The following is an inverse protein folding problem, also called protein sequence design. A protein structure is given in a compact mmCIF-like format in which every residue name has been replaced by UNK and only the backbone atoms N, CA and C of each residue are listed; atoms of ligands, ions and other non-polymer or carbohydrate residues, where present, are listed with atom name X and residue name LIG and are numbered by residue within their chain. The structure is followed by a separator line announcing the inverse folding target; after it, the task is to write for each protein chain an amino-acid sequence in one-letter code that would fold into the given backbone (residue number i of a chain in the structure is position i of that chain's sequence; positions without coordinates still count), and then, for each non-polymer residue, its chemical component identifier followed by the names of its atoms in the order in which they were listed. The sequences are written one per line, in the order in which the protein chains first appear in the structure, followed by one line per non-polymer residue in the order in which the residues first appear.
data_IF_716931565197
#
_entry.id   IF_716931565197
#
_cell.length_a   1.000
_cell.length_b   1.000
_cell.length_c   1.000
_cell.angle_alpha   90.00
_cell.angle_beta   90.00
_cell.angle_gamma   90.00
#
_symmetry.space_group_name_H-M   'P 1'
#
loop_
_entity.id
_entity.type
_entity.pdbx_description
1 polymer ?
#
# COMPACT_ATOMS: atom_id res chain seq x y z
N UNK A 1 2.68 27.18 -22.41
CA UNK A 1 3.41 27.13 -21.19
C UNK A 1 3.15 25.03 -20.63
N UNK A 2 3.91 24.54 -20.24
CA UNK A 2 4.03 23.54 -19.45
C UNK A 2 3.92 24.17 -18.00
N UNK A 3 2.50 23.54 -17.40
CA UNK A 3 1.98 23.47 -16.20
C UNK A 3 3.09 23.35 -15.19
N UNK A 4 3.42 23.86 -14.43
CA UNK A 4 3.73 23.40 -13.29
C UNK A 4 3.63 22.45 -12.17
N UNK A 5 3.93 21.91 -11.19
CA UNK A 5 3.36 20.90 -10.39
C UNK A 5 2.62 21.89 -9.00
N UNK A 6 3.32 23.14 -8.76
CA UNK A 6 2.30 23.96 -7.90
C UNK A 6 1.00 24.66 -9.02
N UNK A 7 0.99 25.09 -9.98
CA UNK A 7 -0.14 25.13 -10.80
C UNK A 7 -1.24 23.86 -10.67
N UNK A 8 -0.15 22.82 -11.26
CA UNK A 8 -1.23 21.56 -11.06
C UNK A 8 -2.10 21.78 -9.41
N UNK A 9 -1.32 21.51 -8.30
CA UNK A 9 -1.79 21.96 -6.92
C UNK A 9 -2.81 22.86 -6.72
N UNK A 10 -2.77 24.03 -7.69
CA UNK A 10 -3.53 25.36 -7.21
C UNK A 10 -4.54 24.32 -8.03
N UNK A 11 -4.96 24.03 -9.18
CA UNK A 11 -6.25 23.60 -9.82
C UNK A 11 -6.34 22.11 -9.05
N UNK A 12 -6.44 21.50 -8.57
CA UNK A 12 -6.48 20.37 -7.58
C UNK A 12 -7.28 20.94 -6.26
N UNK A 13 -6.89 21.99 -5.71
CA UNK A 13 -7.80 23.10 -4.94
C UNK A 13 -9.05 23.81 -5.01
N UNK A 14 -8.56 24.95 -6.14
CA UNK A 14 -9.67 25.53 -6.81
C UNK A 14 -10.63 24.87 -7.62
N UNK A 15 -10.56 23.52 -7.93
CA UNK A 15 -11.78 22.68 -8.79
C UNK A 15 -12.55 22.25 -7.97
N UNK A 16 -11.87 22.01 -6.30
CA UNK A 16 -12.61 20.96 -5.08
C UNK A 16 -11.93 19.74 -5.46
N UNK A 17 -11.66 19.30 -6.63
CA UNK A 17 -10.92 17.99 -6.52
C UNK A 17 -10.37 17.21 -5.32
N UNK A 18 -9.47 17.86 -4.70
CA UNK A 18 -8.67 17.61 -3.16
C UNK A 18 -10.03 17.30 -2.26
N UNK A 19 -10.18 18.79 -2.34
CA UNK A 19 -11.43 18.37 -0.95
C UNK A 19 -12.08 17.46 -0.92
N UNK A 20 -13.01 17.10 -2.58
CA UNK A 20 -13.89 15.72 -2.72
C UNK A 20 -13.25 15.14 -2.36
N UNK A 21 -12.35 14.61 -3.00
CA UNK A 21 -11.75 13.33 -2.33
C UNK A 21 -11.37 12.93 -1.12
N UNK A 22 -10.86 14.03 -0.24
CA UNK A 22 -10.85 13.85 1.39
C UNK A 22 -12.26 13.72 2.29
N UNK A 23 -13.21 14.62 1.23
CA UNK A 23 -14.83 14.28 1.86
C UNK A 23 -15.42 13.07 1.86
N UNK A 24 -14.74 12.58 0.37
CA UNK A 24 -15.66 11.17 0.10
C UNK A 24 -14.94 9.98 0.65
N UNK A 25 -13.53 10.23 1.00
CA UNK A 25 -12.95 9.39 1.65
C UNK A 25 -13.28 9.16 2.81
N UNK A 26 -13.32 10.26 3.89
CA UNK A 26 -13.88 10.50 5.17
C UNK A 26 -15.31 9.67 5.18
N UNK A 27 -16.11 10.25 4.44
CA UNK A 27 -17.58 9.58 4.38
C UNK A 27 -17.97 8.23 4.21
N UNK A 28 -17.04 7.82 3.16
CA UNK A 28 -16.64 6.09 2.90
C UNK A 28 -16.23 5.44 4.30
N UNK A 29 -15.51 5.91 4.75
CA UNK A 29 -15.17 5.36 6.37
C UNK A 29 -15.73 5.35 7.35
N UNK A 30 -16.93 6.74 7.29
CA UNK A 30 -18.12 6.41 8.41
C UNK A 30 -18.99 5.74 8.20
N UNK A 31 -19.44 5.88 6.84
CA UNK A 31 -20.87 4.71 6.43
C UNK A 31 -19.99 3.12 6.89
N UNK A 32 -18.98 2.98 6.47
CA UNK A 32 -18.07 1.73 6.64
C UNK A 32 -18.30 1.50 8.47
N UNK A 33 -17.72 2.08 9.34
CA UNK A 33 -17.84 1.97 10.68
C UNK A 33 -19.37 2.44 11.40
N UNK A 34 -20.55 2.42 10.55
CA UNK A 34 -21.60 2.54 10.85
C UNK A 34 -22.28 1.15 10.63
N UNK A 35 -22.06 1.14 9.50
CA UNK A 35 -22.36 -0.78 8.86
C UNK A 35 -21.64 -1.66 9.94
N UNK A 36 -20.34 -1.59 10.03
CA UNK A 36 -19.67 -2.72 10.98
C UNK A 36 -20.37 -2.53 12.67
N UNK A 37 -20.99 -1.35 13.09
CA UNK A 37 -21.62 -1.03 14.28
C UNK A 37 -23.21 -1.74 14.40
N UNK A 38 -23.90 -1.86 13.00
CA UNK A 38 -24.78 -2.38 12.94
C UNK A 38 -24.39 -3.87 12.86
N UNK A 39 -23.71 -4.90 12.01
CA UNK A 39 -23.36 -5.98 12.04
C UNK A 39 -22.81 -6.68 13.05
N UNK A 40 -21.89 -5.69 13.69
CA UNK A 40 -20.55 -6.38 14.63
C UNK A 40 -21.48 -8.10 15.70
N UNK A 41 -23.18 -7.51 15.98
CA UNK A 41 -23.21 -8.60 16.60
C UNK A 41 -24.25 -9.36 16.23
N UNK A 42 -24.02 -9.63 14.76
CA UNK A 42 -24.79 -10.50 13.68
C UNK A 42 -24.01 -11.94 14.09
N UNK A 43 -24.98 -13.22 14.07
CA UNK A 43 -24.32 -14.03 14.09
C UNK A 43 -23.59 -14.73 12.70
N UNK A 44 -24.13 -14.23 11.70
CA UNK A 44 -23.56 -14.33 9.97
C UNK A 44 -22.23 -13.68 10.18
N UNK A 45 -21.03 -14.19 9.44
CA UNK A 45 -19.79 -13.27 9.21
C UNK A 45 -19.95 -12.64 7.65
N UNK A 46 -20.77 -13.07 6.80
CA UNK A 46 -20.99 -12.62 5.84
C UNK A 46 -22.28 -12.32 5.77
N UNK A 47 -22.33 -10.66 5.14
CA UNK A 47 -23.71 -10.01 4.64
C UNK A 47 -24.13 -9.54 3.28
N UNK A 48 -24.45 -10.48 2.72
CA UNK A 48 -24.78 -10.04 1.03
C UNK A 48 -26.02 -9.39 0.60
N UNK A 49 -25.93 -8.03 0.64
CA UNK A 49 -27.09 -7.08 -0.04
C UNK A 49 -27.03 -7.09 -1.66
N UNK A 50 -27.69 -8.23 -1.83
CA UNK A 50 -27.88 -8.56 -3.41
C UNK A 50 -28.19 -7.24 -4.36
N UNK A 51 -29.50 -6.54 -4.09
CA UNK A 51 -30.02 -5.72 -4.60
C UNK A 51 -28.81 -4.54 -4.86
N UNK A 52 -28.18 -4.03 -3.98
CA UNK A 52 -27.17 -3.18 -4.20
C UNK A 52 -26.25 -3.83 -4.69
N UNK A 53 -25.62 -5.36 -4.79
CA UNK A 53 -24.23 -5.56 -5.42
C UNK A 53 -23.78 -5.61 -4.33
N UNK A 54 -23.54 -4.72 -3.03
CA UNK A 54 -22.38 -4.88 -2.05
C UNK A 54 -22.46 -6.27 -1.20
N UNK A 55 -21.56 -6.68 -0.14
CA UNK A 55 -21.35 -7.67 0.50
C UNK A 55 -20.18 -6.86 2.01
N UNK A 56 -20.71 -6.72 3.40
CA UNK A 56 -20.24 -6.65 4.36
C UNK A 56 -19.77 -8.16 4.72
N UNK A 57 -18.41 -8.26 5.30
CA UNK A 57 -17.97 -9.75 5.91
C UNK A 57 -16.63 -9.46 6.99
N UNK A 58 -16.98 -9.97 8.19
CA UNK A 58 -15.73 -10.57 8.74
C UNK A 58 -14.65 -11.55 8.52
N UNK A 59 -13.69 -10.64 8.42
CA UNK A 59 -12.72 -11.76 7.34
C UNK A 59 -11.81 -12.29 9.25
N UNK A 60 -11.12 -13.20 8.88
CA UNK A 60 -10.21 -13.78 10.16
C UNK A 60 -8.89 -13.10 9.34
N UNK A 61 -7.45 -12.22 10.15
CA UNK A 61 -6.47 -12.18 9.36
C UNK A 61 -5.62 -12.23 10.73
N UNK A 62 -4.54 -13.38 10.58
CA UNK A 62 -3.93 -13.92 11.24
C UNK A 62 -2.58 -12.76 11.65
N UNK A 63 -2.55 -12.37 13.14
CA UNK A 63 -1.23 -11.92 13.40
C UNK A 63 -0.45 -12.56 13.31
N UNK A 64 0.91 -12.44 12.87
CA UNK A 64 2.08 -13.33 12.82
C UNK A 64 3.23 -12.53 13.37
N UNK A 65 3.98 -13.06 14.37
CA UNK A 65 5.42 -12.75 14.21
C UNK A 65 6.22 -13.64 13.53
N UNK A 66 7.27 -12.94 13.24
CA UNK A 66 8.11 -13.76 11.94
C UNK A 66 9.80 -13.23 12.80
N UNK A 67 9.96 -14.56 13.08
CA UNK A 67 11.60 -14.69 13.01
C UNK A 67 12.17 -14.35 11.40
N UNK A 68 12.35 -12.84 11.59
CA UNK A 68 13.10 -12.27 10.04
C UNK A 68 15.05 -12.58 9.99
N UNK A 69 15.32 -12.83 11.44
CA UNK A 69 16.61 -13.29 11.02
C UNK A 69 16.58 -14.54 10.63
N UNK A 70 16.15 -15.86 11.73
CA UNK A 70 16.31 -17.09 11.19
C UNK A 70 15.82 -16.91 9.84
N UNK A 71 14.40 -16.32 8.76
CA UNK A 71 14.47 -17.12 7.46
C UNK A 71 15.35 -15.69 6.74
N UNK A 72 16.01 -14.69 7.25
CA UNK A 72 17.41 -14.68 6.48
C UNK A 72 18.36 -15.66 5.96
N UNK A 73 18.68 -15.84 7.32
CA UNK A 73 19.93 -16.90 7.50
C UNK A 73 19.43 -18.49 6.66
N UNK A 74 18.24 -18.50 6.69
CA UNK A 74 17.67 -19.50 5.57
C UNK A 74 17.77 -19.65 4.08
N UNK A 75 17.11 -18.24 3.88
CA UNK A 75 17.38 -17.72 2.56
C UNK A 75 18.88 -17.62 2.30
N UNK A 76 20.09 -16.96 2.90
CA UNK A 76 21.29 -17.46 2.45
C UNK A 76 21.65 -19.03 2.39
N UNK A 77 21.51 -19.98 3.29
CA UNK A 77 22.32 -21.06 3.07
C UNK A 77 20.93 -21.86 1.59
N UNK A 78 20.08 -21.36 1.50
CA UNK A 78 19.36 -22.09 0.13
C UNK A 78 20.45 -20.97 -1.27
N UNK A 79 20.67 -20.18 -0.78
CA UNK A 79 20.90 -19.35 -2.57
C UNK A 79 20.19 -17.88 -2.64
N UNK A 80 18.96 -18.32 -1.99
CA UNK A 80 18.09 -17.21 -2.06
C UNK A 80 17.90 -15.86 -1.83
N UNK A 81 19.04 -15.66 -0.65
CA UNK A 81 19.33 -14.11 -0.15
C UNK A 81 19.34 -13.02 -1.19
N UNK A 82 20.04 -13.30 -2.37
CA UNK A 82 19.96 -11.88 -2.82
C UNK A 82 18.97 -11.38 -3.80
N UNK A 83 18.38 -12.25 -4.24
CA UNK A 83 17.37 -12.28 -5.35
C UNK A 83 15.87 -11.71 -4.41
N UNK A 84 15.91 -12.11 -3.39
CA UNK A 84 14.24 -12.04 -2.60
C UNK A 84 15.13 -10.76 -1.55
N UNK A 85 16.14 -10.06 -1.40
CA UNK A 85 16.56 -8.91 -0.56
C UNK A 85 15.57 -7.60 -1.25
N UNK A 86 15.97 -6.65 -0.06
CA UNK A 86 16.13 -5.46 -0.20
C UNK A 86 16.65 -4.41 0.75
N UNK A 87 17.73 -3.63 0.72
CA UNK A 87 18.06 -2.93 2.00
C UNK A 87 16.71 -1.64 2.59
N UNK A 88 16.90 -2.59 4.17
CA UNK A 88 15.95 -1.41 4.99
C UNK A 88 16.56 0.06 5.32
N UNK A 89 16.50 1.13 4.23
CA UNK A 89 17.10 2.33 4.69
C UNK A 89 16.46 3.08 6.13
N UNK A 90 15.63 2.31 7.08
CA UNK A 90 15.99 2.82 7.90
C UNK A 90 16.49 2.02 9.00
N UNK A 91 16.99 1.13 8.90
CA UNK A 91 18.35 0.50 9.33
C UNK A 91 19.32 0.99 9.56
N UNK A 92 20.11 1.64 8.03
CA UNK A 92 20.63 2.40 7.91
C UNK A 92 20.63 3.50 7.93
N UNK A 93 20.21 4.24 8.24
CA UNK A 93 19.74 5.53 8.64
C UNK A 93 20.04 6.06 10.15
N UNK A 94 19.94 5.01 10.90
CA UNK A 94 20.48 4.52 12.73
C UNK A 94 21.47 4.23 12.63
N UNK A 95 23.18 3.66 11.08
CA UNK A 95 24.03 3.26 11.28
C UNK A 95 25.12 4.50 10.23
N UNK A 96 25.34 5.22 10.83
CA UNK A 96 26.44 6.35 9.83
C UNK A 96 27.48 5.70 9.41
N UNK A 97 28.13 4.75 9.98
CA UNK A 97 29.01 4.02 9.52
C UNK A 97 29.28 3.08 8.32
N UNK A 98 28.20 2.21 8.48
CA UNK A 98 27.27 1.51 7.34
C UNK A 98 27.13 2.58 5.97
N UNK A 99 26.38 3.12 6.91
CA UNK A 99 25.65 4.15 5.38
C UNK A 99 26.37 4.54 4.41
N UNK A 100 27.77 4.87 4.78
CA UNK A 100 28.76 5.42 4.07
C UNK A 100 29.02 3.95 2.90
N UNK A 101 29.16 3.20 3.40
CA UNK A 101 29.68 2.18 2.46
C UNK A 101 28.74 1.60 1.49
N UNK A 102 27.36 1.35 2.22
CA UNK A 102 25.85 1.65 0.98
C UNK A 102 26.08 2.91 0.06
N UNK A 103 26.48 3.61 0.47
CA UNK A 103 26.17 4.41 -0.45
C UNK A 103 26.99 4.21 -2.00
N UNK A 104 27.96 3.51 -1.64
CA UNK A 104 29.14 2.94 -3.47
C UNK A 104 28.17 2.19 -4.02
N UNK A 105 27.05 1.49 -3.47
CA UNK A 105 26.86 0.40 -4.02
C UNK A 105 25.17 0.73 -4.86
N UNK A 106 24.80 2.44 -4.41
CA UNK A 106 23.26 3.14 -4.90
C UNK A 106 23.27 2.78 -6.15
N UNK A 107 22.38 2.02 -6.71
CA UNK A 107 22.17 2.09 -7.79
C UNK A 107 20.89 3.13 -8.55
N UNK A 108 20.30 3.29 -7.42
CA UNK A 108 19.33 4.54 -8.29
C UNK A 108 18.20 5.39 -6.58
N UNK A 109 17.15 5.80 -6.85
CA UNK A 109 16.54 6.84 -6.15
C UNK A 109 15.40 6.16 -6.62
N UNK A 110 13.94 5.83 -5.80
CA UNK A 110 12.61 6.15 -6.12
C UNK A 110 11.74 7.65 -5.33
N UNK A 111 11.27 8.29 -6.52
CA UNK A 111 10.60 9.60 -5.55
C UNK A 111 8.95 9.10 -5.75
N UNK A 112 8.54 9.78 -4.85
CA UNK A 112 6.82 10.22 -4.73
C UNK A 112 6.62 11.65 -4.59
N UNK A 113 5.49 12.22 -5.72
CA UNK A 113 5.30 13.77 -5.00
C UNK A 113 4.19 13.57 -4.01
N UNK A 114 4.27 14.56 -2.89
CA UNK A 114 3.13 14.88 -2.53
C UNK A 114 2.79 16.75 -2.02
N UNK A 115 1.49 16.95 -2.35
CA UNK A 115 1.25 17.82 -1.88
C UNK A 115 0.88 18.57 -0.33
N UNK A 116 1.39 19.15 0.30
CA UNK A 116 1.15 19.92 1.75
C UNK A 116 0.81 20.91 1.61
N UNK A 117 -0.42 20.82 2.45
CA UNK A 117 -1.47 22.59 2.15
C UNK A 117 -1.08 22.94 4.07
N UNK A 118 -0.47 24.52 3.93
CA UNK A 118 -0.91 25.71 4.45
C UNK A 118 -2.32 25.82 5.12
N UNK A 119 -2.66 27.12 6.29
CA UNK A 119 -3.46 27.33 6.86
C UNK A 119 -5.10 27.33 5.85
N UNK A 120 -3.83 28.17 4.43
CA UNK A 120 -5.33 28.29 3.64
C UNK A 120 -5.78 27.27 3.01
N UNK A 121 -4.81 26.11 2.57
CA UNK A 121 -5.14 25.30 1.76
C UNK A 121 -5.87 24.07 2.51
N UNK A 122 -5.86 23.82 3.75
CA UNK A 122 -6.77 23.52 5.18
C UNK A 122 -7.51 23.85 5.48
N UNK A 123 -8.09 25.22 5.23
CA UNK A 123 -9.21 25.55 5.18
C UNK A 123 -10.02 25.47 3.98
N UNK A 124 -9.79 25.11 2.77
CA UNK A 124 -10.75 24.94 1.51
C UNK A 124 -10.79 23.00 1.47
N UNK A 125 -9.78 22.12 2.62
CA UNK A 125 -10.05 20.79 2.99
C UNK A 125 -10.78 20.49 4.06
N UNK A 126 -11.43 21.29 4.28
CA UNK A 126 -12.53 20.76 5.95
C UNK A 126 -12.84 20.10 5.60
N UNK A 127 -13.40 18.98 6.64
CA UNK A 127 -14.05 17.84 6.07
C UNK A 127 -15.59 17.85 6.39
N UNK A 128 -16.46 17.94 5.30
CA UNK A 128 -18.07 17.87 5.20
C UNK A 128 -18.30 17.26 6.81
N UNK A 129 -19.32 17.97 7.45
CA UNK A 129 -20.17 17.66 9.32
C UNK A 129 -21.22 16.61 8.22
N UNK A 130 -21.19 15.35 8.46
CA UNK A 130 -21.26 13.63 8.09
C UNK A 130 -21.87 13.08 8.81
N UNK A 131 -23.10 12.69 9.40
CA UNK A 131 -23.46 11.85 10.60
C UNK A 131 -24.13 10.66 9.93
N UNK A 132 -23.85 9.50 10.18
CA UNK A 132 -24.53 8.42 9.68
C UNK A 132 -25.06 7.92 11.21
N UNK A 133 -25.43 8.45 12.00
CA UNK A 133 -25.64 7.86 13.51
C UNK A 133 -27.25 6.84 12.94
N UNK A 134 -27.98 7.63 12.76
CA UNK A 134 -29.34 7.81 12.48
C UNK A 134 -29.91 6.87 11.03
N UNK A 135 -29.25 6.25 10.04
CA UNK A 135 -29.13 6.03 9.48
C UNK A 135 -29.48 4.66 9.34
N UNK A 136 -30.29 3.80 8.67
CA UNK A 136 -30.67 2.63 9.00
C UNK A 136 -29.41 1.65 7.74
N UNK A 137 -29.70 0.47 8.11
CA UNK A 137 -28.52 -0.52 7.17
C UNK A 137 -28.76 0.11 5.73
N UNK A 138 -29.66 -0.44 5.16
CA UNK A 138 -30.40 -0.21 3.72
C UNK A 138 -29.58 1.23 3.35
N UNK A 139 -29.86 2.20 4.08
CA UNK A 139 -29.62 3.62 3.81
C UNK A 139 -28.05 3.76 3.63
N UNK A 140 -27.30 3.20 4.87
CA UNK A 140 -25.22 3.01 4.26
C UNK A 140 -25.11 2.61 3.32
N UNK A 141 -25.91 1.13 2.86
CA UNK A 141 -25.65 0.43 1.62
C UNK A 141 -25.61 1.13 0.35
N UNK A 142 -26.44 1.33 0.35
CA UNK A 142 -27.17 2.21 -0.62
C UNK A 142 -25.94 3.25 -1.19
N UNK A 143 -25.94 4.39 -0.14
CA UNK A 143 -25.13 5.31 0.65
C UNK A 143 -23.07 5.12 -0.15
N UNK A 144 -22.74 3.63 0.66
CA UNK A 144 -21.87 3.33 0.05
C UNK A 144 -21.07 2.49 -1.45
N UNK A 145 -22.43 2.34 -2.09
CA UNK A 145 -22.38 1.94 -2.95
C UNK A 145 -21.99 3.14 -3.95
N UNK A 146 -23.23 3.91 -3.95
CA UNK A 146 -23.00 5.49 -4.38
C UNK A 146 -21.58 6.21 -4.29
N UNK A 147 -20.87 6.08 -2.68
CA UNK A 147 -19.81 6.91 -2.45
C UNK A 147 -18.78 6.08 -2.88
N UNK A 148 -18.26 4.75 -3.20
CA UNK A 148 -17.37 3.73 -3.50
C UNK A 148 -17.26 3.92 -4.77
N UNK A 149 -18.31 4.06 -5.53
CA UNK A 149 -17.90 4.37 -7.38
C UNK A 149 -17.02 6.02 -7.48
N UNK A 150 -18.20 6.62 -6.64
CA UNK A 150 -17.33 8.08 -7.11
C UNK A 150 -15.82 8.32 -6.35
N UNK A 151 -15.57 7.61 -5.42
CA UNK A 151 -13.90 7.95 -4.60
C UNK A 151 -13.14 7.13 -5.78
N UNK A 152 -13.59 5.97 -5.92
CA UNK A 152 -12.78 5.48 -7.06
C UNK A 152 -12.43 6.24 -8.52
N UNK A 153 -13.42 7.17 -8.89
CA UNK A 153 -13.23 8.03 -10.06
C UNK A 153 -11.97 9.03 -9.64
N UNK A 154 -12.55 9.41 -8.76
CA UNK A 154 -11.97 10.95 -8.00
C UNK A 154 -10.20 10.87 -7.63
N UNK A 155 -10.53 9.50 -7.36
CA UNK A 155 -8.74 8.54 -7.08
C UNK A 155 -8.12 8.75 -8.56
N UNK A 156 -8.93 7.96 -9.30
CA UNK A 156 -7.75 8.03 -10.39
C UNK A 156 -7.59 9.02 -11.17
N UNK A 157 -8.69 10.13 -11.31
CA UNK A 157 -8.40 11.57 -11.51
C UNK A 157 -7.34 12.20 -10.67
N UNK A 158 -7.44 12.35 -9.63
CA UNK A 158 -6.38 12.70 -8.53
C UNK A 158 -4.79 12.17 -9.00
N UNK A 159 -4.75 10.93 -9.12
CA UNK A 159 -3.76 9.98 -9.45
C UNK A 159 -3.00 10.19 -10.94
N UNK A 160 -3.70 10.83 -11.82
CA UNK A 160 -3.45 11.40 -13.11
C UNK A 160 -2.05 12.54 -12.59
N UNK A 161 -3.36 13.62 -11.64
CA UNK A 161 -2.65 15.31 -11.53
C UNK A 161 -1.31 14.67 -10.78
N UNK A 162 -0.82 13.39 -10.07
CA UNK A 162 0.15 13.42 -9.09
C UNK A 162 0.98 13.04 -10.09
N UNK A 163 1.23 11.97 -10.80
CA UNK A 163 1.74 11.52 -12.12
C UNK A 163 2.45 12.94 -13.03
N UNK A 164 0.99 13.68 -13.21
CA UNK A 164 2.27 14.76 -14.24
C UNK A 164 2.87 15.88 -13.27
N UNK A 165 2.95 16.00 -11.59
CA UNK A 165 3.41 16.56 -10.98
C UNK A 165 5.01 16.00 -10.85
N UNK A 166 4.96 14.66 -11.04
CA UNK A 166 6.20 13.80 -10.81
C UNK A 166 6.95 14.31 -12.26
N UNK A 167 6.42 14.53 -13.16
CA UNK A 167 7.30 15.18 -14.44
C UNK A 167 7.68 16.43 -14.75
N UNK A 168 7.14 16.92 -13.65
CA UNK A 168 7.29 18.88 -13.25
C UNK A 168 9.26 18.92 -13.18
N UNK A 169 9.54 19.51 -14.36
CA UNK A 169 11.52 19.80 -14.23
C UNK A 169 11.83 20.18 -13.17
N UNK A 170 10.76 21.59 -12.68
CA UNK A 170 11.40 22.28 -11.60
C UNK A 170 11.16 21.82 -10.53
N UNK A 171 10.26 20.62 -9.96
CA UNK A 171 9.79 19.78 -8.78
C UNK A 171 11.36 18.64 -9.05
N UNK A 172 11.62 18.26 -9.74
CA UNK A 172 12.49 17.72 -10.01
C UNK A 172 14.01 18.12 -9.45
N UNK A 173 14.25 19.45 -10.11
CA UNK A 173 15.19 20.38 -9.38
C UNK A 173 15.43 20.74 -8.12
N UNK A 174 14.52 21.39 -8.02
CA UNK A 174 14.20 22.25 -6.64
C UNK A 174 13.84 21.16 -5.52
N UNK A 175 13.63 20.05 -5.73
CA UNK A 175 12.68 19.38 -4.90
C UNK A 175 11.35 19.58 -4.05
N UNK A 176 11.23 20.75 -4.08
CA UNK A 176 9.82 21.36 -3.53
C UNK A 176 9.97 22.64 -3.94
N UNK A 177 8.44 23.01 -4.74
CA UNK A 177 8.03 24.22 -5.07
C UNK A 177 6.76 24.78 -4.18
N UNK A 178 6.97 25.88 -3.73
CA UNK A 178 5.77 26.86 -2.74
C UNK A 178 5.07 27.31 -3.77
N UNK A 179 3.51 27.48 -2.63
CA UNK A 179 2.48 27.83 -3.75
C UNK A 179 1.67 28.64 -2.23
N UNK A 180 0.33 29.28 -3.01
CA UNK A 180 -0.35 30.29 -2.08
C UNK A 180 -1.13 28.92 -1.11
N UNK A 181 -1.43 28.02 -1.64
CA UNK A 181 -2.42 27.04 -0.53
C UNK A 181 -0.98 25.86 0.17
N UNK A 182 0.01 26.02 -0.20
CA UNK A 182 1.08 25.13 0.36
C UNK A 182 2.03 25.29 -0.33
N UNK A 183 2.66 23.57 -0.59
CA UNK A 183 4.05 23.44 -1.07
C UNK A 183 3.48 21.87 -1.93
N UNK A 184 4.26 21.37 -3.20
CA UNK A 184 4.21 20.54 -3.61
C UNK A 184 5.96 19.77 -3.25
N UNK A 185 6.16 18.64 -2.84
CA UNK A 185 7.62 18.04 -2.05
C UNK A 185 7.59 16.93 -2.94
N UNK A 186 8.85 17.25 -3.80
CA UNK A 186 9.50 15.26 -4.26
C UNK A 186 9.98 15.00 -2.96
N UNK A 187 9.82 13.67 -2.75
CA UNK A 187 9.93 12.93 -1.68
C UNK A 187 10.77 11.70 -1.71
N UNK A 188 11.89 11.30 -1.32
CA UNK A 188 12.48 9.97 -1.65
C UNK A 188 12.21 8.66 -0.99
N UNK A 189 11.35 7.81 -1.89
CA UNK A 189 10.33 6.52 -0.89
C UNK A 189 11.56 5.83 -1.07
N UNK A 190 12.75 5.95 -1.29
CA UNK A 190 14.01 4.86 -0.59
C UNK A 190 15.20 4.86 -1.75
N UNK A 191 16.16 4.13 -1.53
CA UNK A 191 17.19 3.88 -2.43
C UNK A 191 16.47 2.24 -2.79
N UNK A 192 17.56 2.09 -4.25
CA UNK A 192 18.04 0.99 -4.41
C UNK A 192 19.57 0.48 -4.22
N UNK A 193 19.99 -0.56 -4.65
CA UNK A 193 21.42 -1.32 -4.06
C UNK A 193 21.74 -1.91 -4.73
N UNK A 194 22.97 -2.58 -5.92
CA UNK A 194 23.47 -3.33 -5.97
C UNK A 194 23.79 -4.37 -5.33
N UNK A 195 22.67 -5.57 -4.68
CA UNK A 195 23.04 -6.38 -3.53
C UNK A 195 23.91 -7.75 -4.24
N UNK A 196 24.23 -8.14 -5.20
CA UNK A 196 25.61 -9.11 -5.78
C UNK A 196 26.97 -8.16 -5.37
N UNK A 197 27.27 -6.76 -5.86
CA UNK A 197 28.16 -6.21 -5.32
C UNK A 197 28.53 -5.92 -3.67
N UNK A 198 27.41 -5.69 -3.52
CA UNK A 198 27.84 -5.92 -1.74
C UNK A 198 27.74 -7.45 -1.18
N UNK A 199 26.88 -8.19 -1.63
CA UNK A 199 27.42 -9.73 -0.94
C UNK A 199 28.83 -9.74 -1.19
N UNK A 200 29.49 -9.59 -2.61
CA UNK A 200 30.99 -9.94 -3.35
C UNK A 200 31.64 -9.13 -2.83
N UNK A 201 31.73 -7.82 -2.37
CA UNK A 201 32.64 -6.97 -1.77
C UNK A 201 32.53 -6.98 -0.35
N UNK A 202 31.91 -7.10 0.98
CA UNK A 202 31.42 -7.12 1.68
C UNK A 202 31.20 -8.18 2.41
N UNK A 203 30.06 -9.11 2.01
CA UNK A 203 29.81 -10.30 2.62
C UNK A 203 28.27 -10.19 2.86
N UNK A 204 27.48 -11.71 2.86
CA UNK A 204 26.32 -11.77 3.11
C UNK A 204 25.87 -11.29 4.91
N UNK A 205 26.90 -10.88 5.85
CA UNK A 205 26.55 -10.62 6.87
C UNK A 205 25.66 -9.14 7.18
N UNK A 206 26.31 -8.26 6.52
CA UNK A 206 25.55 -7.07 6.24
C UNK A 206 24.43 -7.22 5.73
N UNK A 207 24.21 -8.05 4.36
CA UNK A 207 22.83 -7.86 3.60
C UNK A 207 22.04 -8.72 5.13
N UNK A 208 22.45 -10.13 5.40
CA UNK A 208 21.56 -10.18 6.86
C UNK A 208 20.84 -9.41 7.28
N UNK A 209 22.09 -8.12 7.92
CA UNK A 209 21.31 -7.43 9.13
C UNK A 209 20.86 -6.55 8.79
N UNK A 210 21.09 -5.21 7.03
CA UNK A 210 20.51 -4.44 6.82
C UNK A 210 19.43 -4.79 6.15
N UNK A 211 19.45 -6.10 5.30
CA UNK A 211 18.53 -6.23 4.91
C UNK A 211 17.03 -6.82 4.68
N UNK A 212 15.67 -6.73 4.16
CA UNK A 212 14.54 -6.69 4.33
C UNK A 212 14.34 -7.86 3.55
N UNK A 213 13.49 -9.21 3.62
CA UNK A 213 12.95 -9.66 2.67
C UNK A 213 11.86 -9.15 2.15
N UNK A 214 12.03 -8.91 0.16
CA UNK A 214 11.16 -8.51 -0.63
C UNK A 214 9.53 -10.13 -0.23
N UNK A 215 8.82 -9.46 0.74
CA UNK A 215 7.75 -10.20 0.44
C UNK A 215 6.43 -10.93 -1.12
N UNK A 216 6.84 -9.53 -1.43
CA UNK A 216 6.19 -10.08 -2.80
C UNK A 216 7.27 -10.72 -4.03
N UNK A 217 8.28 -10.99 -4.04
CA UNK A 217 9.39 -11.28 -4.69
C UNK A 217 8.97 -13.31 -4.01
N UNK A 218 9.31 -12.89 -2.84
CA UNK A 218 8.91 -14.09 -1.31
C UNK A 218 7.77 -15.44 -2.37
N UNK A 219 6.54 -14.07 -2.76
CA UNK A 219 5.69 -14.55 -2.72
C UNK A 219 5.37 -15.86 -4.48
N UNK A 220 6.31 -14.78 -4.81
CA UNK A 220 6.35 -14.97 -6.84
C UNK A 220 7.52 -16.42 -6.55
N UNK A 221 8.59 -16.46 -5.92
CA UNK A 221 8.80 -18.07 -5.66
C UNK A 221 8.57 -19.09 -5.25
N UNK A 222 7.40 -18.47 -4.28
CA UNK A 222 6.82 -20.11 -3.81
C UNK A 222 5.64 -20.30 -4.62
N UNK A 223 4.95 -18.85 -5.45
CA UNK A 223 3.85 -19.35 -6.50
C UNK A 223 4.74 -20.39 -7.97
N UNK A 224 6.00 -20.13 -7.93
CA UNK A 224 6.79 -20.70 -9.28
C UNK A 224 7.39 -21.90 -8.72
N UNK A 225 7.41 -22.20 -7.49
CA UNK A 225 7.68 -23.63 -6.73
C UNK A 225 9.49 -23.53 -6.21
N UNK A 226 10.11 -22.69 -6.43
CA UNK A 226 11.20 -22.43 -6.06
C UNK A 226 11.10 -22.68 -4.42
N UNK A 227 10.20 -22.37 -4.03
CA UNK A 227 10.14 -22.42 -2.49
C UNK A 227 8.99 -22.87 -2.18
N UNK A 228 9.08 -23.73 -1.00
CA UNK A 228 7.51 -23.87 -0.32
C UNK A 228 7.15 -23.20 0.64
N UNK A 229 5.25 -22.96 0.64
CA UNK A 229 5.06 -22.02 1.41
C UNK A 229 5.58 -22.90 2.88
N UNK A 230 5.42 -24.05 3.33
CA UNK A 230 6.34 -24.52 4.74
C UNK A 230 7.42 -23.67 5.07
N UNK A 231 8.41 -24.07 3.83
CA UNK A 231 9.67 -23.25 4.11
C UNK A 231 9.99 -21.81 4.67
N UNK A 232 8.79 -21.36 4.71
CA UNK A 232 8.75 -19.93 5.08
C UNK A 232 7.81 -20.11 6.20
N UNK A 233 6.86 -20.33 6.89
CA UNK A 233 5.90 -20.32 7.87
C UNK A 233 6.92 -21.57 9.49
N UNK A 234 8.06 -21.82 8.95
CA UNK A 234 8.39 -22.33 10.19
C UNK A 234 9.11 -21.21 10.78
N UNK A 235 9.14 -20.10 10.34
CA UNK A 235 9.49 -18.41 10.57
C UNK A 235 8.28 -17.71 11.22
N UNK A 236 7.36 -18.33 10.90
CA UNK A 236 5.76 -17.54 11.55
C UNK A 236 5.56 -18.03 12.50
N UNK A 237 5.24 -17.26 13.52
CA UNK A 237 4.27 -17.63 14.90
C UNK A 237 3.62 -17.00 14.70
N UNK A 238 2.24 -17.79 14.80
CA UNK A 238 0.41 -17.04 14.85
C UNK A 238 0.83 -16.28 16.38
N UNK A 239 0.43 -15.08 16.79
CA UNK A 239 0.43 -14.55 18.25
C UNK A 239 -1.19 -14.36 18.30
N UNK A 240 -1.83 -14.00 17.28
CA UNK A 240 -3.69 -13.64 17.71
C UNK A 240 -3.73 -13.77 16.53
N UNK A 241 -5.47 -13.65 15.90
CA UNK A 241 -6.26 -13.83 15.35
C UNK A 241 -7.02 -12.83 15.31
N UNK A 242 -7.00 -11.42 14.54
CA UNK A 242 -8.46 -10.83 14.94
C UNK A 242 -9.27 -10.83 13.63
N UNK A 243 -10.34 -10.41 13.98
CA UNK A 243 -11.43 -9.84 12.82
C UNK A 243 -11.07 -8.49 12.42
N UNK A 244 -10.88 -8.63 10.88
CA UNK A 244 -11.20 -7.43 9.85
C UNK A 244 -12.49 -7.30 9.38
N UNK A 245 -13.15 -6.16 10.05
CA UNK A 245 -14.65 -6.05 8.86
C UNK A 245 -13.81 -5.31 7.66
N UNK A 246 -14.69 -5.76 6.73
CA UNK A 246 -14.28 -5.08 5.39
C UNK A 246 -16.05 -4.94 4.25
N UNK A 247 -15.97 -4.03 3.62
CA UNK A 247 -17.28 -3.82 3.16
C UNK A 247 -17.05 -3.47 1.39
N UNK A 248 -17.62 -4.17 0.44
CA UNK A 248 -17.19 -3.85 -0.87
C UNK A 248 -17.60 -4.52 -2.01
N UNK A 249 -17.58 -4.00 -3.29
CA UNK A 249 -18.72 -4.83 -4.09
C UNK A 249 -18.48 -6.42 -4.30
N UNK A 250 -19.64 -6.88 -4.63
CA UNK A 250 -19.69 -8.67 -5.15
C UNK A 250 -18.75 -8.86 -5.81
N UNK A 251 -18.56 -7.92 -6.98
CA UNK A 251 -17.59 -7.80 -8.11
C UNK A 251 -16.09 -7.95 -7.49
N UNK A 252 -16.15 -7.47 -6.92
CA UNK A 252 -14.99 -7.11 -6.28
C UNK A 252 -14.37 -8.22 -5.44
N UNK A 253 -15.29 -9.01 -4.47
CA UNK A 253 -15.05 -10.47 -3.95
C UNK A 253 -15.06 -11.45 -4.82
N UNK A 254 -16.28 -11.92 -5.73
CA UNK A 254 -15.23 -12.34 -6.99
C UNK A 254 -14.22 -12.23 -7.34
N UNK A 255 -13.90 -11.31 -8.05
CA UNK A 255 -12.40 -10.84 -8.78
C UNK A 255 -11.06 -11.36 -7.56
N UNK A 256 -11.31 -11.01 -6.53
CA UNK A 256 -10.44 -11.44 -5.56
C UNK A 256 -10.26 -12.95 -5.39
N UNK A 257 -11.41 -13.86 -5.34
CA UNK A 257 -11.41 -15.67 -5.24
C UNK A 257 -11.09 -15.74 -6.81
N UNK A 258 -11.50 -15.13 -7.75
CA UNK A 258 -10.82 -15.58 -8.81
C UNK A 258 -9.49 -15.83 -9.31
N UNK A 259 -8.77 -14.08 -8.62
CA UNK A 259 -7.54 -14.38 -8.57
C UNK A 259 -6.62 -15.07 -7.77
N UNK A 260 -7.14 -15.50 -6.39
CA UNK A 260 -6.51 -16.71 -5.78
C UNK A 260 -6.67 -17.81 -6.06
N UNK A 261 -7.75 -18.23 -7.00
CA UNK A 261 -7.64 -19.19 -7.61
C UNK A 261 -6.41 -19.43 -8.77
N UNK A 262 -6.79 -18.86 -9.77
CA UNK A 262 -6.41 -18.43 -10.61
C UNK A 262 -4.04 -18.46 -10.23
N UNK A 263 -3.56 -18.08 -9.08
CA UNK A 263 -2.48 -18.11 -8.70
C UNK A 263 -2.37 -19.61 -8.16
N UNK A 264 -3.38 -20.21 -7.73
CA UNK A 264 -3.35 -21.46 -7.28
C UNK A 264 -2.73 -22.49 -8.19
N UNK A 265 -3.60 -22.06 -9.26
CA UNK A 265 -3.53 -23.13 -10.06
C UNK A 265 -2.06 -23.30 -10.87
N UNK A 266 -2.01 -21.74 -11.46
CA UNK A 266 -0.99 -21.65 -12.23
C UNK A 266 0.49 -22.40 -11.04
N UNK A 267 0.52 -22.06 -9.92
CA UNK A 267 1.59 -22.79 -9.06
C UNK A 267 1.35 -24.28 -8.52
N UNK A 268 -0.11 -25.11 -8.99
CA UNK A 268 -0.28 -26.33 -9.25
C UNK A 268 0.34 -26.77 -10.49
N UNK A 269 0.38 -26.00 -11.86
CA UNK A 269 0.90 -26.63 -12.84
C UNK A 269 2.76 -25.87 -12.91
N UNK A 270 2.42 -25.08 -12.44
CA UNK A 270 4.29 -25.26 -12.56
C UNK A 270 5.04 -26.59 -11.46
N UNK A 271 4.27 -26.83 -10.34
CA UNK A 271 5.18 -27.84 -9.86
C UNK A 271 4.45 -29.49 -10.55
N UNK A 272 4.03 -29.34 -12.06
CA UNK A 272 4.00 -30.20 -12.88
C UNK A 272 4.84 -30.27 -13.90
N UNK A 273 5.37 -28.99 -13.96
CA UNK A 273 6.23 -28.85 -15.13
C UNK A 273 7.73 -28.96 -14.75
N UNK A 274 8.14 -28.33 -13.74
CA UNK A 274 9.51 -28.96 -12.97
C UNK A 274 9.69 -30.11 -12.70
#
# INVERSE_FOLDING_TARGET
MKKNAAKIMEELMESGLYPEKSNMENKEDLIKKGIHKQLKNSEEKRHEFGSQGIVAKFVPKKITDVDYQGLKEYLYDIGLLIPLMKIDDRLLKKDLFNKEIFNEFKTGEDFYVRPNFNKLGKELNKPSLFDVSKWELEEMIDEFRRASTKTKEIKETYKNHMMMMAKCPVLEKDNKIKHKYGSVSRISSGCTYDLEGIHDEIGAELLIKYGKVNTNKLQEFIYKGTLSQKDVDQFRTIVDVRLDFMVMSLDTERRMIEQYQRERTKASQARLRA
#
